data_IF_923544246319
#
_entry.id   IF_923544246319
#
_cell.length_a   1.000
_cell.length_b   1.000
_cell.length_c   1.000
_cell.angle_alpha   90.00
_cell.angle_beta   90.00
_cell.angle_gamma   90.00
#
_symmetry.space_group_name_H-M   'P 1'
#
loop_
_entity.id
_entity.type
_entity.pdbx_description
1 polymer ?
#
# COMPACT_ATOMS: atom_id res chain seq x y z
N UNK A 1 19.08 15.97 6.31
CA UNK A 1 18.70 15.90 5.08
C UNK A 1 19.34 14.16 4.38
N UNK A 2 18.07 13.02 4.81
CA UNK A 2 18.84 11.70 4.75
C UNK A 2 18.50 11.96 3.02
N UNK A 3 19.21 11.95 2.15
CA UNK A 3 18.52 11.29 0.88
C UNK A 3 18.48 9.51 1.24
N UNK A 4 17.66 9.25 1.31
CA UNK A 4 17.27 7.68 0.60
C UNK A 4 17.65 7.40 -0.74
N UNK A 5 18.28 6.79 -0.91
CA UNK A 5 19.00 6.12 -2.18
C UNK A 5 18.40 4.55 -2.57
N UNK A 6 17.31 4.26 -3.26
CA UNK A 6 17.41 3.16 -4.32
C UNK A 6 18.44 3.23 -5.62
N UNK A 7 18.56 1.90 -5.32
CA UNK A 7 19.30 1.25 -6.64
C UNK A 7 18.52 1.91 -7.81
N UNK A 8 19.71 2.71 -8.14
CA UNK A 8 19.34 3.75 -9.79
C UNK A 8 18.04 3.99 -10.39
N UNK A 9 16.36 4.01 -10.03
CA UNK A 9 15.64 3.99 -11.00
C UNK A 9 14.16 5.06 -10.12
N UNK A 10 14.33 5.12 -8.49
CA UNK A 10 13.41 6.05 -8.15
C UNK A 10 13.99 6.95 -7.05
N UNK A 11 14.39 8.30 -8.30
CA UNK A 11 14.76 9.39 -7.28
C UNK A 11 13.02 10.39 -7.02
N UNK A 12 12.63 9.67 -6.12
CA UNK A 12 11.64 10.37 -5.34
C UNK A 12 12.10 11.16 -4.24
N UNK A 13 11.87 12.46 -4.13
CA UNK A 13 12.38 13.73 -3.16
C UNK A 13 10.88 13.29 -2.22
N UNK A 14 11.16 14.19 -0.94
CA UNK A 14 10.39 13.81 0.27
C UNK A 14 9.30 14.17 -0.21
N UNK A 15 9.01 15.61 -0.52
CA UNK A 15 8.09 16.52 -1.14
C UNK A 15 7.02 16.02 -1.78
N UNK A 16 7.34 15.09 -2.91
CA UNK A 16 7.27 14.44 -4.26
C UNK A 16 6.26 13.22 -3.29
N UNK A 17 6.72 12.50 -2.54
CA UNK A 17 6.12 11.71 -1.65
C UNK A 17 4.98 12.00 -0.83
N UNK A 18 5.22 13.01 -0.17
CA UNK A 18 4.33 13.58 0.61
C UNK A 18 2.97 14.38 -0.63
N UNK A 19 3.35 14.75 -1.41
CA UNK A 19 2.15 15.51 -2.75
C UNK A 19 1.75 14.57 -3.19
N UNK A 20 2.07 12.48 -3.25
CA UNK A 20 1.56 11.86 -3.94
C UNK A 20 0.00 11.32 -2.67
N UNK A 21 0.91 11.47 -1.30
CA UNK A 21 0.23 10.61 -0.22
C UNK A 21 -1.16 11.64 0.13
N UNK A 22 -1.19 13.18 0.13
CA UNK A 22 -1.92 14.06 0.11
C UNK A 22 -3.21 14.19 -0.88
N UNK A 23 -2.74 13.84 -2.16
CA UNK A 23 -3.57 13.63 -3.47
C UNK A 23 -3.93 12.21 -4.10
N UNK A 24 -3.41 11.12 -3.40
CA UNK A 24 -4.02 9.76 -2.98
C UNK A 24 -4.66 9.94 -1.52
N UNK A 25 -4.98 10.27 -0.96
CA UNK A 25 -6.10 10.08 0.50
C UNK A 25 -6.99 11.49 0.15
N UNK A 26 -6.50 11.95 -0.67
CA UNK A 26 -8.20 13.07 -1.29
C UNK A 26 -8.73 12.14 -2.19
N UNK A 27 -8.33 11.76 -3.02
CA UNK A 27 -9.03 10.93 -4.29
C UNK A 27 -9.86 9.34 -3.39
N UNK A 28 -8.83 9.17 -2.04
CA UNK A 28 -9.79 8.09 -1.07
C UNK A 28 -11.08 8.24 -0.97
N UNK A 29 -10.80 9.96 0.17
CA UNK A 29 -11.99 10.23 0.46
C UNK A 29 -13.46 10.42 -0.22
N UNK A 30 -12.59 11.06 -1.92
CA UNK A 30 -13.45 11.22 -2.81
C UNK A 30 -14.00 9.62 -3.53
N UNK A 31 -13.40 8.84 -3.29
CA UNK A 31 -14.00 7.78 -4.37
C UNK A 31 -15.25 6.93 -3.80
N UNK A 32 -16.13 6.96 -4.60
CA UNK A 32 -17.89 6.46 -4.35
C UNK A 32 -17.33 4.73 -3.82
N UNK A 33 -16.80 4.47 -3.64
CA UNK A 33 -17.22 2.72 -3.22
C UNK A 33 -15.92 3.24 -1.98
N UNK A 34 -15.25 3.55 -1.86
CA UNK A 34 -14.06 3.51 -0.76
C UNK A 34 -14.37 4.46 0.40
N UNK A 35 -15.43 6.08 -0.11
CA UNK A 35 -15.30 6.78 1.03
C UNK A 35 -16.28 6.09 2.48
N UNK A 36 -17.07 5.64 1.87
CA UNK A 36 -17.64 5.33 3.51
C UNK A 36 -17.18 4.44 4.23
N UNK A 37 -16.09 3.98 3.27
CA UNK A 37 -15.14 2.66 4.06
C UNK A 37 -14.21 2.89 4.80
N UNK A 38 -13.75 4.09 4.87
CA UNK A 38 -12.88 4.53 4.95
C UNK A 38 -12.83 5.62 6.18
N UNK A 39 -14.20 6.46 5.83
CA UNK A 39 -14.80 7.21 7.08
C UNK A 39 -15.32 6.37 8.13
N UNK A 40 -15.43 4.99 8.15
CA UNK A 40 -15.99 4.06 9.09
C UNK A 40 -14.19 3.65 10.21
N UNK A 41 -13.46 3.24 8.97
CA UNK A 41 -11.92 2.67 9.60
C UNK A 41 -11.22 3.98 10.17
N UNK A 42 -10.75 4.50 9.17
CA UNK A 42 -10.25 6.07 9.41
C UNK A 42 -11.03 7.26 9.89
N UNK A 43 -12.30 7.38 9.62
CA UNK A 43 -12.75 8.78 10.38
C UNK A 43 -12.46 10.33 10.46
N UNK A 44 -12.23 10.84 11.34
CA UNK A 44 -11.13 12.12 11.84
C UNK A 44 -9.78 11.71 11.65
N UNK A 45 -9.26 10.69 11.78
CA UNK A 45 -8.07 9.87 12.17
C UNK A 45 -7.29 10.31 11.00
N UNK A 46 -7.08 11.12 9.64
CA UNK A 46 -6.97 11.27 8.80
C UNK A 46 -5.05 11.59 8.33
N UNK A 47 -4.68 12.04 9.24
CA UNK A 47 -3.09 12.64 9.66
C UNK A 47 -2.60 11.67 9.71
N UNK A 48 -2.65 10.52 11.13
CA UNK A 48 -2.14 9.50 11.17
C UNK A 48 -2.57 8.35 10.40
N UNK A 49 -3.07 8.17 9.30
CA UNK A 49 -3.30 7.11 8.46
C UNK A 49 -2.21 7.67 7.24
N UNK A 50 -1.98 9.08 7.17
CA UNK A 50 -1.05 9.92 6.18
C UNK A 50 0.17 9.83 6.42
N UNK A 51 0.34 9.48 7.82
CA UNK A 51 1.85 9.74 8.81
C UNK A 51 2.27 7.96 8.39
N UNK A 52 1.22 7.27 8.30
CA UNK A 52 1.33 5.34 8.46
C UNK A 52 1.76 4.97 6.83
N UNK A 53 1.00 5.79 6.20
CA UNK A 53 1.44 5.63 4.98
C UNK A 53 2.66 5.95 4.27
N UNK A 54 3.18 7.45 5.00
CA UNK A 54 4.35 7.98 4.40
C UNK A 54 5.47 7.29 4.91
N UNK A 55 5.28 6.43 6.08
CA UNK A 55 6.22 4.83 7.13
C UNK A 55 6.31 4.56 5.96
N UNK A 56 5.16 3.81 5.56
CA UNK A 56 5.58 2.67 4.88
C UNK A 56 5.82 2.52 3.47
N UNK A 57 5.20 3.56 2.78
CA UNK A 57 6.21 3.88 1.23
C UNK A 57 7.88 4.51 1.55
N UNK A 58 7.93 5.20 2.43
CA UNK A 58 9.53 5.04 2.82
C UNK A 58 10.42 3.86 2.96
N UNK A 59 9.79 2.89 3.71
CA UNK A 59 10.16 1.43 4.49
C UNK A 59 10.33 0.73 3.19
N UNK A 60 8.90 0.74 2.29
CA UNK A 60 8.90 0.09 1.30
C UNK A 60 9.70 0.13 0.27
N UNK A 61 10.11 1.56 -0.24
CA UNK A 61 10.66 1.98 -1.01
C UNK A 61 12.16 1.59 -0.48
N UNK A 62 12.69 2.18 0.43
CA UNK A 62 14.08 1.96 1.41
C UNK A 62 14.77 0.51 1.40
N UNK A 63 13.26 -0.14 1.22
CA UNK A 63 13.77 -1.64 1.27
C UNK A 63 14.12 -1.71 2.88
N UNK A 64 13.91 -1.46 3.88
CA UNK A 64 14.09 -1.67 4.89
C UNK A 64 13.69 -2.80 5.71
N UNK A 65 12.27 -3.17 4.81
CA UNK A 65 11.73 -4.26 5.93
C UNK A 65 11.05 -4.14 7.36
N UNK A 66 10.75 -2.98 7.49
CA UNK A 66 10.02 -2.39 8.94
C UNK A 66 8.76 -1.35 8.15
N UNK A 67 7.95 -2.03 7.76
CA UNK A 67 6.66 -1.50 7.08
C UNK A 67 5.80 -1.38 8.34
N UNK A 68 5.91 -1.22 9.28
CA UNK A 68 5.07 -0.99 10.59
C UNK A 68 4.18 -1.56 10.65
N UNK A 69 4.02 -3.12 9.98
CA UNK A 69 2.72 -4.13 9.87
C UNK A 69 1.78 -3.60 9.00
N UNK A 70 2.13 -3.29 7.66
CA UNK A 70 0.92 -2.28 6.55
C UNK A 70 -0.13 -3.54 6.83
N UNK A 71 0.17 -4.28 6.43
CA UNK A 71 -1.00 -5.39 5.81
C UNK A 71 -1.83 -5.93 6.60
N UNK A 72 -0.92 -6.17 7.99
CA UNK A 72 -1.77 -6.46 9.68
C UNK A 72 -2.50 -5.45 10.11
N UNK A 73 -1.86 -4.15 9.78
CA UNK A 73 -2.73 -3.42 10.51
C UNK A 73 -4.09 -2.91 9.57
N UNK A 74 -3.62 -2.68 8.13
CA UNK A 74 -4.92 -2.46 7.50
C UNK A 74 -6.20 -3.34 7.68
N UNK A 75 -5.86 -4.74 8.07
CA UNK A 75 -6.46 -5.94 8.08
C UNK A 75 -7.47 -5.23 9.63
N UNK A 76 -6.72 -5.41 10.48
CA UNK A 76 -7.14 -4.94 12.02
C UNK A 76 -7.96 -4.24 12.01
N UNK A 77 -7.57 -3.28 11.26
CA UNK A 77 -8.53 -1.91 11.10
C UNK A 77 -9.43 -1.86 10.07
N UNK A 78 -9.42 -2.61 9.46
CA UNK A 78 -10.62 -2.75 8.50
C UNK A 78 -11.01 -4.56 8.18
N UNK A 79 -11.93 -5.24 9.29
CA UNK A 79 -12.30 -6.99 8.58
C UNK A 79 -12.91 -6.96 7.32
N UNK A 80 -13.48 -5.86 7.21
CA UNK A 80 -14.60 -6.17 5.66
C UNK A 80 -13.61 -5.48 4.88
N UNK A 81 -12.53 -5.73 4.38
CA UNK A 81 -11.43 -5.63 3.31
C UNK A 81 -11.70 -6.53 2.22
N UNK A 82 -12.10 -6.36 1.27
CA UNK A 82 -12.44 -7.06 -0.10
C UNK A 82 -11.72 -7.16 -0.79
N UNK A 83 -11.07 -7.67 -1.94
CA UNK A 83 -10.17 -7.82 -2.78
C UNK A 83 -10.33 -6.49 -3.72
N UNK A 84 -11.77 -6.21 -4.04
CA UNK A 84 -12.45 -5.07 -5.22
C UNK A 84 -11.97 -4.05 -4.14
N UNK A 85 -11.30 -3.39 -2.93
CA UNK A 85 -11.29 -2.96 -2.16
C UNK A 85 -9.68 -2.35 -2.98
N UNK A 86 -9.13 -3.46 -2.73
CA UNK A 86 -7.56 -3.50 -3.00
C UNK A 86 -7.04 -2.78 -4.19
N UNK A 87 -8.14 -3.67 -5.32
CA UNK A 87 -7.90 -3.28 -6.60
C UNK A 87 -8.32 -1.41 -6.98
N UNK A 88 -9.50 -1.48 -6.07
CA UNK A 88 -9.74 0.28 -6.41
C UNK A 88 -8.79 1.42 -5.88
N UNK A 89 -8.35 0.92 -4.54
CA UNK A 89 -7.29 1.33 -4.32
C UNK A 89 -5.89 1.65 -5.11
N UNK A 90 -5.51 0.38 -5.64
CA UNK A 90 -4.45 0.36 -6.29
C UNK A 90 -4.20 1.14 -7.85
N UNK A 91 -5.67 1.12 -8.34
CA UNK A 91 -6.19 1.95 -9.55
C UNK A 91 -5.66 3.43 -9.15
N UNK A 92 -6.38 3.44 -8.18
CA UNK A 92 -6.78 4.95 -7.63
C UNK A 92 -4.87 5.42 -7.63
N UNK A 93 -4.17 5.19 -7.18
CA UNK A 93 -2.74 5.12 -6.47
C UNK A 93 -1.73 5.17 -7.88
N UNK A 94 -2.53 4.52 -8.60
CA UNK A 94 -1.51 4.36 -9.92
C UNK A 94 -1.73 5.52 -10.71
N UNK A 95 -3.28 5.98 -10.76
CA UNK A 95 -3.72 7.40 -11.34
C UNK A 95 -3.39 8.88 -10.55
N UNK A 96 -2.99 8.63 -9.63
CA UNK A 96 -2.47 9.28 -8.51
C UNK A 96 -0.93 9.88 -8.94
N UNK A 97 -0.14 8.46 -8.96
CA UNK A 97 1.20 8.43 -9.39
C UNK A 97 1.82 9.23 -10.51
N UNK A 98 0.93 8.95 -11.72
CA UNK A 98 0.81 9.55 -12.90
C UNK A 98 0.74 10.79 -12.96
N UNK A 99 -0.32 11.45 -12.70
CA UNK A 99 -0.38 12.70 -12.02
C UNK A 99 0.34 13.61 -11.87
N UNK A 100 1.03 13.19 -10.68
CA UNK A 100 2.64 14.20 -10.03
C UNK A 100 3.80 13.59 -10.29
N UNK A 101 4.19 12.56 -10.77
CA UNK A 101 5.79 12.34 -11.25
C UNK A 101 5.38 11.72 -12.36
N UNK A 102 7.26 12.33 -12.97
CA UNK A 102 7.33 11.53 -14.41
C UNK A 102 7.13 10.01 -14.60
N UNK A 103 6.66 9.56 -15.78
CA UNK A 103 6.12 9.17 -15.99
C UNK A 103 7.22 7.60 -15.67
N UNK A 104 8.29 7.56 -15.65
CA UNK A 104 9.33 6.79 -15.58
C UNK A 104 9.46 6.52 -13.71
N UNK A 105 9.12 7.69 -13.29
CA UNK A 105 9.14 7.16 -11.77
C UNK A 105 8.27 6.95 -11.08
N UNK A 106 7.03 7.38 -11.67
CA UNK A 106 5.27 6.87 -11.81
C UNK A 106 5.43 5.29 -11.85
N UNK A 107 5.91 4.73 -13.20
CA UNK A 107 6.18 3.13 -13.44
C UNK A 107 6.54 2.85 -12.22
N UNK A 108 7.98 2.96 -11.46
CA UNK A 108 8.86 2.38 -10.39
C UNK A 108 7.70 2.17 -9.53
N UNK A 109 7.14 3.01 -9.12
CA UNK A 109 6.51 3.35 -7.92
C UNK A 109 5.22 2.82 -8.07
N UNK A 110 4.24 2.57 -9.26
CA UNK A 110 3.69 1.47 -9.49
C UNK A 110 3.48 -0.09 -9.42
N UNK A 111 4.69 0.09 -10.04
CA UNK A 111 5.36 -1.56 -9.73
C UNK A 111 5.59 -2.20 -8.60
N UNK A 112 6.32 -0.80 -7.53
CA UNK A 112 6.10 -1.29 -6.13
C UNK A 112 4.69 -1.81 -5.16
N UNK A 113 3.71 -0.29 -5.58
CA UNK A 113 2.35 -0.61 -5.30
C UNK A 113 1.93 -1.96 -5.62
N UNK A 114 1.86 -2.16 -7.17
CA UNK A 114 1.53 -3.59 -7.48
C UNK A 114 1.84 -5.00 -7.05
N UNK A 115 3.33 -4.76 -6.27
CA UNK A 115 3.63 -6.26 -6.02
C UNK A 115 3.47 -6.13 -4.24
N UNK A 116 2.72 -5.14 -3.52
CA UNK A 116 2.15 -5.00 -2.33
C UNK A 116 0.69 -5.37 -2.57
N UNK A 117 0.50 -4.95 -3.72
CA UNK A 117 -1.23 -5.42 -3.57
C UNK A 117 -1.90 -6.89 -3.95
N UNK A 118 -0.85 -7.55 -4.84
CA UNK A 118 -0.77 -8.78 -5.33
C UNK A 118 -0.60 -9.84 -4.32
N UNK A 119 0.43 -9.17 -3.06
CA UNK A 119 0.34 -9.83 -1.78
C UNK A 119 -1.23 -9.87 -0.90
N UNK A 120 -0.87 -8.80 -0.90
CA UNK A 120 -2.64 -8.58 -0.22
C UNK A 120 -4.01 -9.68 -1.02
N UNK A 121 -3.79 -9.31 -1.98
CA UNK A 121 -5.17 -10.42 -3.08
C UNK A 121 -5.02 -11.75 -3.22
N UNK A 122 -3.68 -12.17 -2.83
CA UNK A 122 -3.28 -13.19 -2.66
C UNK A 122 -3.44 -13.97 -1.10
N UNK A 123 -3.35 -13.16 -0.42
CA UNK A 123 -3.89 -13.43 1.74
C UNK A 123 -4.91 -13.50 1.48
N UNK A 124 -5.93 -12.12 0.49
CA UNK A 124 -7.27 -12.37 0.54
C UNK A 124 -8.18 -13.62 -0.23
N UNK A 125 -7.94 -13.79 -1.69
CA UNK A 125 -8.12 -14.45 -2.43
C UNK A 125 -7.16 -15.39 -2.99
N UNK A 126 -7.29 -16.69 -1.66
CA UNK A 126 -6.18 -17.74 -2.12
C UNK A 126 -6.71 -18.72 -3.11
N UNK A 127 -5.47 -19.09 -4.43
CA UNK A 127 -5.38 -19.69 -5.43
C UNK A 127 -5.54 -21.54 -5.26
N UNK A 128 -5.14 -22.26 -3.83
CA UNK A 128 -4.86 -23.26 -3.92
C UNK A 128 -5.71 -24.37 -2.27
N UNK A 129 -6.00 -24.98 -2.93
CA UNK A 129 -6.87 -25.55 -1.64
C UNK A 129 -6.33 -25.79 -0.12
N UNK A 130 -4.91 -26.12 0.17
CA UNK A 130 -4.71 -25.48 1.65
C UNK A 130 -4.57 -24.21 1.96
N UNK A 131 -4.42 -23.21 1.01
CA UNK A 131 -4.10 -22.10 1.49
C UNK A 131 -5.88 -21.17 1.66
N UNK A 132 -6.50 -22.32 0.62
CA UNK A 132 -8.40 -21.37 1.52
C UNK A 132 -8.28 -21.80 2.73
N UNK A 133 -8.28 -23.41 3.29
CA UNK A 133 -8.13 -23.78 4.71
C UNK A 133 -7.52 -22.72 5.82
N UNK A 134 -6.63 -22.25 5.31
CA UNK A 134 -6.04 -21.28 6.25
C UNK A 134 -6.40 -20.01 6.68
N UNK A 135 -6.80 -19.94 8.17
CA UNK A 135 -7.61 -18.70 8.68
C UNK A 135 -6.71 -17.19 7.72
N UNK A 136 -7.76 -16.44 7.41
CA UNK A 136 -7.37 -15.32 7.08
C UNK A 136 -6.04 -14.36 7.33
N UNK A 137 -6.50 -14.23 9.44
CA UNK A 137 -5.15 -13.66 9.94
C UNK A 137 -4.39 -14.65 9.85
N UNK A 138 -3.93 -15.42 9.46
CA UNK A 138 -2.65 -16.73 9.42
C UNK A 138 -2.16 -16.33 7.81
N UNK A 139 -2.94 -16.36 6.66
CA UNK A 139 -2.42 -15.73 5.86
C UNK A 139 -1.71 -14.34 5.54
N UNK A 140 -2.62 -13.06 6.12
CA UNK A 140 -1.86 -11.69 5.86
C UNK A 140 -0.54 -11.46 6.69
N UNK A 141 -0.80 -12.71 7.77
CA UNK A 141 0.57 -12.29 8.44
C UNK A 141 1.91 -12.97 7.43
N UNK A 142 1.46 -13.85 6.71
CA UNK A 142 2.70 -14.41 6.07
C UNK A 142 2.78 -13.78 4.87
N UNK A 143 1.84 -13.09 4.45
CA UNK A 143 2.18 -11.98 3.67
C UNK A 143 2.62 -10.14 3.89
N UNK A 144 2.40 -10.27 4.87
CA UNK A 144 3.56 -9.58 5.95
C UNK A 144 4.94 -9.69 5.91
N UNK A 145 5.05 -11.12 6.24
CA UNK A 145 6.76 -11.48 6.45
C UNK A 145 7.06 -11.78 4.98
N UNK A 146 6.49 -11.79 4.21
CA UNK A 146 6.81 -11.79 2.57
C UNK A 146 7.27 -10.61 2.35
N UNK A 147 6.46 -9.54 2.71
CA UNK A 147 6.77 -7.91 2.59
C UNK A 147 7.87 -7.74 3.10
N UNK A 148 8.56 -7.89 4.67
CA UNK A 148 9.22 -8.02 5.21
C UNK A 148 10.61 -8.03 5.05
N UNK A 149 10.57 -9.53 4.46
CA UNK A 149 11.72 -10.09 3.11
C UNK A 149 12.07 -9.74 2.21
N UNK A 150 11.22 -9.24 1.55
CA UNK A 150 11.73 -8.20 0.47
C UNK A 150 11.07 -9.71 -0.83
N UNK A 151 10.25 -10.34 -0.89
CA UNK A 151 9.83 -12.07 -1.58
C UNK A 151 8.58 -10.68 -2.32
N UNK A 152 9.10 -11.05 -3.66
CA UNK A 152 8.29 -10.01 -4.73
C UNK A 152 8.00 -8.47 -4.92
N UNK A 153 9.13 -8.16 -4.24
CA UNK A 153 9.55 -6.92 -4.81
C UNK A 153 11.13 -6.93 -5.53
N UNK A 154 11.34 -7.84 -6.33
CA UNK A 154 12.40 -7.68 -7.19
C UNK A 154 11.96 -7.83 -8.49
#
# INVERSE_FOLDING_TARGET
MTRLVFDRALCLDEDSLRDIILAFSEGLRAHSRLRNLLNRVVGNRWCDFEVGLEHFLTALIARTGDHGGGLVALYEAFPALAPEHVTDARDLFMETALTILPLHAAASLSELADSVCDLALRALCPETGTAITTPLACRIREAEEALRIGANLR
#
